data_IF_869489234252
#
_entry.id   IF_869489234252
#
_cell.length_a   1.000
_cell.length_b   1.000
_cell.length_c   1.000
_cell.angle_alpha   90.00
_cell.angle_beta   90.00
_cell.angle_gamma   90.00
#
_symmetry.space_group_name_H-M   'P 1'
#
loop_
_entity.id
_entity.type
_entity.pdbx_description
1 polymer ?
#
# COMPACT_ATOMS: atom_id res chain seq x y z
N UNK A 1 10.20 4.02 5.60
CA UNK A 1 9.73 3.30 4.16
C UNK A 1 8.40 2.56 4.67
N UNK A 2 7.52 2.98 5.82
CA UNK A 2 6.98 1.39 6.31
C UNK A 2 5.72 1.62 5.86
N UNK A 3 4.78 3.14 5.61
CA UNK A 3 3.31 3.04 5.28
C UNK A 3 3.10 2.78 3.88
N UNK A 4 4.30 3.24 2.45
CA UNK A 4 4.27 2.28 1.48
C UNK A 4 4.32 0.96 1.35
N UNK A 5 5.76 0.72 1.84
CA UNK A 5 6.11 -0.64 2.15
C UNK A 5 4.94 -1.62 2.58
N UNK A 6 4.15 -1.01 3.47
CA UNK A 6 2.80 -1.78 4.16
C UNK A 6 2.15 -1.66 3.24
N UNK A 7 1.53 -0.58 2.96
CA UNK A 7 0.38 -0.77 1.30
C UNK A 7 0.79 -1.52 0.18
N UNK A 8 2.22 -1.15 -0.27
CA UNK A 8 2.83 -1.98 -1.01
C UNK A 8 2.68 -3.93 -0.71
N UNK A 9 3.35 -4.14 -0.11
CA UNK A 9 3.52 -5.32 0.58
C UNK A 9 2.29 -6.11 0.84
N UNK A 10 0.94 -5.46 1.74
CA UNK A 10 0.23 -5.85 1.41
C UNK A 10 -1.31 -5.92 0.47
N UNK A 11 -0.87 -5.37 -0.67
CA UNK A 11 -1.36 -5.33 -2.25
C UNK A 11 -0.72 -5.96 -2.90
N UNK A 12 0.40 -6.96 -3.15
CA UNK A 12 1.46 -7.21 -3.87
C UNK A 12 1.38 -6.76 -4.70
N UNK A 13 1.89 -5.32 -4.71
CA UNK A 13 2.27 -4.52 -5.84
C UNK A 13 3.50 -4.48 -6.21
N UNK A 14 4.21 -5.01 -7.59
CA UNK A 14 5.48 -5.06 -7.47
C UNK A 14 6.51 -3.46 -7.45
N UNK A 15 7.98 -3.75 -6.83
CA UNK A 15 8.52 -2.63 -6.88
C UNK A 15 9.32 -2.25 -7.91
N UNK A 16 8.70 -1.14 -8.20
CA UNK A 16 9.46 -1.02 -10.21
C UNK A 16 10.97 -1.13 -10.47
N UNK A 17 11.63 -2.03 -9.93
CA UNK A 17 12.80 -1.98 -10.40
C UNK A 17 13.06 -2.40 -11.65
N UNK A 18 14.12 -1.66 -11.95
CA UNK A 18 14.42 -2.25 -13.74
C UNK A 18 15.40 -3.49 -13.50
N UNK A 19 14.27 -4.70 -13.73
CA UNK A 19 15.62 -5.83 -14.07
C UNK A 19 15.13 -6.38 -15.84
N UNK A 20 16.45 -6.50 -16.39
CA UNK A 20 15.72 -6.87 -17.70
C UNK A 20 14.81 -8.48 -17.95
N UNK A 21 14.11 -8.37 -19.00
CA UNK A 21 13.34 -9.45 -19.30
C UNK A 21 14.12 -10.23 -19.72
N UNK A 22 14.19 -11.25 -18.67
CA UNK A 22 14.12 -13.12 -19.00
C UNK A 22 13.50 -13.41 -18.70
N UNK A 23 12.59 -14.34 -19.81
CA UNK A 23 11.65 -15.56 -19.62
C UNK A 23 11.81 -16.60 -18.90
N UNK A 24 10.96 -16.44 -17.88
CA UNK A 24 10.79 -17.50 -16.97
C UNK A 24 9.28 -17.30 -16.84
N UNK A 25 8.48 -18.32 -17.23
CA UNK A 25 6.72 -18.63 -17.25
C UNK A 25 6.77 -18.96 -15.58
N UNK A 26 5.44 -18.29 -15.47
CA UNK A 26 4.90 -18.78 -14.18
C UNK A 26 4.27 -17.51 -12.63
N UNK A 27 4.33 -16.53 -13.51
CA UNK A 27 3.90 -15.29 -12.16
C UNK A 27 2.58 -14.39 -12.85
N UNK A 28 1.96 -14.75 -13.95
CA UNK A 28 1.32 -14.54 -14.75
C UNK A 28 -0.10 -14.02 -14.34
N UNK A 29 -0.68 -14.18 -12.86
CA UNK A 29 -1.72 -13.79 -12.18
C UNK A 29 -1.88 -13.45 -11.12
N UNK A 30 -1.71 -11.80 -10.99
CA UNK A 30 -2.05 -11.03 -10.12
C UNK A 30 -2.29 -9.73 -10.52
N UNK A 31 -2.96 -9.07 -11.52
CA UNK A 31 -3.57 -7.92 -11.21
C UNK A 31 -4.94 -7.80 -11.83
N UNK A 32 -6.20 -8.14 -11.02
CA UNK A 32 -7.63 -8.01 -11.48
C UNK A 32 -7.91 -6.36 -10.82
N UNK A 33 -7.58 -5.63 -12.25
CA UNK A 33 -8.54 -4.29 -11.76
C UNK A 33 -9.57 -4.47 -12.86
N UNK A 34 -10.49 -4.00 -11.84
CA UNK A 34 -12.12 -3.98 -11.95
C UNK A 34 -13.34 -5.07 -11.25
N UNK A 35 -13.84 -3.91 -11.14
CA UNK A 35 -15.25 -4.92 -10.53
C UNK A 35 -15.44 -5.54 -11.92
N UNK A 36 -15.52 -6.52 -11.82
CA UNK A 36 -15.92 -7.60 -13.18
C UNK A 36 -17.75 -6.96 -13.41
N UNK A 37 -18.36 -6.32 -14.15
CA UNK A 37 -19.41 -5.56 -14.82
C UNK A 37 -20.33 -6.62 -14.52
N UNK A 38 -19.99 -8.13 -14.36
CA UNK A 38 -21.41 -9.03 -14.49
C UNK A 38 -21.44 -10.01 -13.42
N UNK A 39 -20.76 -9.46 -12.06
CA UNK A 39 -21.42 -10.32 -10.49
C UNK A 39 -21.89 -8.85 -10.13
N UNK A 40 -23.36 -9.05 -9.59
CA UNK A 40 -24.16 -8.58 -8.80
C UNK A 40 -23.14 -8.22 -8.00
N UNK A 41 -22.92 -6.98 -6.98
CA UNK A 41 -22.20 -6.83 -5.63
C UNK A 41 -22.72 -8.11 -4.69
N UNK A 42 -21.87 -8.82 -4.45
CA UNK A 42 -22.67 -9.75 -2.78
C UNK A 42 -23.18 -8.71 -1.76
N UNK A 43 -23.72 -9.12 -0.98
CA UNK A 43 -24.26 -8.14 0.55
C UNK A 43 -23.01 -8.25 0.99
N UNK A 44 -22.17 -9.18 0.96
CA UNK A 44 -20.98 -8.99 1.37
C UNK A 44 -19.81 -7.86 0.79
N UNK A 45 -19.79 -8.09 -0.66
CA UNK A 45 -18.90 -6.86 -0.97
C UNK A 45 -19.34 -5.39 -0.65
N UNK A 46 -21.12 -5.41 -1.14
CA UNK A 46 -21.40 -4.10 -0.11
C UNK A 46 -21.19 -3.48 0.69
N UNK A 47 -21.61 -4.44 2.16
CA UNK A 47 -20.39 -4.07 3.11
C UNK A 47 -19.33 -3.50 3.27
N UNK A 48 -18.24 -3.83 2.88
CA UNK A 48 -17.18 -3.69 2.38
C UNK A 48 -17.31 -2.00 1.63
N UNK A 49 -17.93 -2.23 1.07
CA UNK A 49 -17.88 -0.68 -0.09
C UNK A 49 -18.33 0.07 0.32
N UNK A 50 -19.44 -0.09 1.74
CA UNK A 50 -20.08 1.27 1.70
C UNK A 50 -19.33 2.48 2.27
N UNK A 51 -18.24 2.47 2.47
CA UNK A 51 -17.47 3.01 2.78
C UNK A 51 -16.65 3.75 1.93
N UNK A 52 -16.30 3.31 0.73
CA UNK A 52 -15.93 3.81 -0.68
C UNK A 52 -16.69 4.80 -1.57
N UNK A 53 -17.43 5.00 -1.32
CA UNK A 53 -18.51 5.73 -2.31
C UNK A 53 -18.11 6.86 -2.94
N UNK A 54 -16.63 7.50 -2.34
CA UNK A 54 -16.41 8.80 -3.32
C UNK A 54 -15.60 7.86 -4.66
N UNK A 55 -15.27 6.65 -4.55
CA UNK A 55 -15.03 5.99 -6.30
C UNK A 55 -16.61 5.82 -7.31
N UNK A 56 -16.31 6.36 -8.17
CA UNK A 56 -17.51 6.36 -8.91
C UNK A 56 -18.31 5.11 -9.13
N UNK A 57 -17.41 4.10 -9.41
CA UNK A 57 -17.75 2.68 -10.28
C UNK A 57 -18.30 2.20 -8.73
N UNK A 58 -17.84 2.31 -7.37
CA UNK A 58 -18.36 1.62 -6.71
C UNK A 58 -19.55 2.26 -6.31
N UNK A 59 -19.55 3.52 -5.72
CA UNK A 59 -20.98 4.22 -5.59
C UNK A 59 -22.05 3.79 -6.93
N UNK A 60 -22.05 3.75 -7.82
CA UNK A 60 -22.64 3.28 -9.00
C UNK A 60 -23.22 1.68 -8.41
N UNK A 61 -22.21 1.23 -8.47
CA UNK A 61 -22.36 -0.57 -7.95
C UNK A 61 -23.10 -0.69 -6.67
N UNK A 62 -22.84 -0.07 -5.84
CA UNK A 62 -24.15 -0.01 -4.96
C UNK A 62 -25.19 0.69 -4.79
N UNK A 63 -25.35 1.29 -5.77
CA UNK A 63 -26.97 2.32 -6.51
C UNK A 63 -27.44 0.99 -7.03
N UNK A 64 -26.43 0.22 -7.88
CA UNK A 64 -27.44 -0.93 -8.33
C UNK A 64 -28.11 -1.51 -7.38
N UNK A 65 -26.72 -2.35 -6.96
CA UNK A 65 -27.77 -3.21 -5.86
C UNK A 65 -28.98 -2.93 -4.54
N UNK A 66 -28.58 -1.44 -4.12
CA UNK A 66 -29.81 -0.82 -3.19
C UNK A 66 -30.89 -0.82 -4.42
N UNK A 67 -30.98 -0.26 -5.12
CA UNK A 67 -32.02 -0.25 -6.57
C UNK A 67 -32.80 -1.53 -6.43
N UNK A 68 -32.13 -3.04 -6.53
CA UNK A 68 -32.57 -4.08 -7.04
C UNK A 68 -33.09 -4.86 -5.38
N UNK A 69 -32.52 -4.09 -4.41
CA UNK A 69 -33.03 -4.43 -3.19
C UNK A 69 -34.58 -4.23 -2.75
N UNK A 70 -34.17 -2.79 -3.06
CA UNK A 70 -35.90 -1.41 -2.78
C UNK A 70 -36.67 -2.17 -3.44
N UNK A 71 -36.33 -2.87 -5.12
CA UNK A 71 -37.42 -3.32 -5.92
C UNK A 71 -38.30 -4.75 -5.71
N UNK A 72 -37.71 -5.60 -4.27
CA UNK A 72 -38.37 -6.17 -3.85
C UNK A 72 -37.23 -7.58 -3.95
N UNK A 73 -35.81 -7.63 -4.17
CA UNK A 73 -34.75 -8.33 -3.90
C UNK A 73 -34.56 -8.65 -1.80
N UNK A 74 -34.90 -9.96 -2.14
CA UNK A 74 -34.56 -10.55 -0.73
C UNK A 74 -32.94 -10.38 -0.40
N UNK A 75 -32.45 -10.15 0.42
CA UNK A 75 -31.27 -10.20 0.89
C UNK A 75 -30.50 -11.64 1.25
N UNK A 76 -29.50 -11.86 0.45
CA UNK A 76 -29.09 -13.36 1.24
C UNK A 76 -28.21 -13.09 2.14
N UNK A 77 -28.77 -13.95 3.56
CA UNK A 77 -27.92 -14.17 4.51
C UNK A 77 -27.20 -14.13 4.47
N UNK A 78 -26.20 -13.03 5.56
CA UNK A 78 -24.57 -13.51 5.13
C UNK A 78 -23.89 -14.95 5.90
N UNK A 79 -24.21 -15.55 5.37
CA UNK A 79 -23.68 -17.11 5.69
C UNK A 79 -22.48 -16.98 6.76
N UNK A 80 -22.77 -17.20 8.48
CA UNK A 80 -21.65 -16.96 9.29
C UNK A 80 -20.66 -18.63 9.14
N UNK A 81 -19.90 -18.57 8.72
CA UNK A 81 -18.94 -19.39 8.50
C UNK A 81 -17.47 -19.41 9.68
N UNK A 82 -17.94 -19.45 10.64
CA UNK A 82 -16.69 -19.24 11.67
C UNK A 82 -15.54 -20.59 11.18
N UNK A 83 -15.73 -21.30 10.54
CA UNK A 83 -14.81 -22.76 10.09
C UNK A 83 -13.73 -22.14 9.00
N UNK A 84 -13.30 -21.22 8.82
CA UNK A 84 -12.42 -20.18 7.49
C UNK A 84 -12.24 -19.03 7.80
N UNK A 85 -11.01 -19.11 8.64
CA UNK A 85 -10.15 -17.67 9.15
C UNK A 85 -9.44 -17.50 8.02
N UNK A 86 -8.40 -18.60 7.82
CA UNK A 86 -7.51 -18.30 6.53
C UNK A 86 -7.93 -17.82 5.50
N UNK A 87 -9.79 -18.11 4.73
CA UNK A 87 -10.38 -17.35 3.54
C UNK A 87 -10.56 -16.77 3.90
N UNK A 88 -11.10 -15.91 4.81
CA UNK A 88 -11.47 -14.58 5.53
C UNK A 88 -10.50 -13.86 5.45
N UNK A 89 -9.37 -14.37 6.10
CA UNK A 89 -8.38 -13.45 5.55
C UNK A 89 -7.95 -12.82 4.39
N UNK A 90 -7.89 -14.19 3.39
CA UNK A 90 -7.07 -13.80 1.97
C UNK A 90 -8.16 -12.98 1.33
N UNK A 91 -9.45 -13.27 2.03
CA UNK A 91 -10.47 -12.51 1.34
C UNK A 91 -10.30 -11.19 1.36
N UNK A 92 -10.34 -10.54 2.97
CA UNK A 92 -10.39 -9.49 3.22
C UNK A 92 -9.37 -8.44 2.41
N UNK A 93 -7.68 -9.26 2.43
CA UNK A 93 -6.91 -8.81 2.00
C UNK A 93 -7.20 -8.61 0.43
N UNK A 94 -8.14 -9.10 -0.38
CA UNK A 94 -7.96 -8.98 -1.70
C UNK A 94 -8.86 -8.21 -2.01
N UNK A 95 -10.24 -8.25 -1.34
CA UNK A 95 -11.22 -6.85 -0.93
C UNK A 95 -10.30 -5.10 -0.62
N UNK A 96 -9.40 -5.25 -0.37
CA UNK A 96 -8.53 -4.28 0.77
C UNK A 96 -7.62 -4.07 -0.81
N UNK A 97 -7.56 -4.95 -1.59
CA UNK A 97 -6.34 -4.76 -2.41
C UNK A 97 -7.30 -3.98 -3.44
N UNK A 98 -8.15 -4.49 -3.70
CA UNK A 98 -9.33 -3.84 -4.64
C UNK A 98 -9.53 -1.95 -4.59
N UNK A 99 -9.76 -2.05 -3.31
CA UNK A 99 -10.28 -0.62 -2.68
C UNK A 99 -9.12 0.09 -2.76
N UNK A 100 -7.86 0.04 -2.88
CA UNK A 100 -6.29 0.75 -3.08
C UNK A 100 -6.41 0.56 -4.08
N UNK A 101 -6.56 -0.48 -5.22
CA UNK A 101 -5.79 -0.43 -6.46
C UNK A 101 -6.74 1.16 -7.39
N UNK A 102 -8.09 1.34 -6.97
CA UNK A 102 -8.62 1.81 -7.60
C UNK A 102 -8.26 3.57 -7.18
N UNK A 103 -8.60 3.48 -5.69
CA UNK A 103 -8.14 4.63 -5.22
C UNK A 103 -6.50 5.13 -5.04
N UNK A 104 -5.99 4.45 -5.00
CA UNK A 104 -4.33 4.84 -5.34
C UNK A 104 -4.30 6.03 -6.74
N UNK A 105 -5.60 5.43 -8.21
CA UNK A 105 -5.19 6.03 -8.83
C UNK A 105 -5.69 7.58 -8.81
N UNK A 106 -6.70 8.06 -8.35
CA UNK A 106 -7.20 8.96 -7.87
C UNK A 106 -6.61 10.07 -7.29
N UNK A 107 -5.39 9.62 -6.16
CA UNK A 107 -4.81 10.30 -5.11
C UNK A 107 -3.66 11.07 -6.22
N UNK A 108 -3.59 12.51 -6.26
CA UNK A 108 -2.63 13.36 -6.91
C UNK A 108 -1.57 13.66 -6.22
N UNK A 109 -0.12 12.62 -6.88
CA UNK A 109 1.46 12.66 -6.51
C UNK A 109 1.75 14.15 -6.52
N UNK A 110 2.48 14.66 -5.25
CA UNK A 110 2.98 16.14 -5.23
C UNK A 110 4.13 16.13 -5.99
N UNK A 111 4.59 15.99 -7.01
CA UNK A 111 6.02 15.77 -8.19
C UNK A 111 6.46 17.23 -7.73
N UNK A 112 5.72 18.63 -7.64
CA UNK A 112 6.45 19.58 -7.67
C UNK A 112 7.01 19.80 -6.26
N UNK A 113 6.76 19.18 -5.36
CA UNK A 113 7.04 19.54 -3.86
C UNK A 113 8.75 19.49 -3.96
N UNK A 114 9.19 20.75 -3.32
CA UNK A 114 10.59 21.90 -3.54
C UNK A 114 11.15 21.73 -2.73
N UNK A 115 10.80 21.25 -1.31
CA UNK A 115 11.50 21.08 0.38
C UNK A 115 10.48 22.06 1.01
N UNK A 116 10.65 23.31 0.29
CA UNK A 116 10.13 24.50 1.32
C UNK A 116 8.89 24.30 2.06
N UNK A 117 7.65 24.04 1.18
CA UNK A 117 5.99 24.08 1.28
C UNK A 117 6.10 22.31 1.73
N UNK A 118 5.69 22.06 2.97
CA UNK A 118 5.12 20.16 3.26
C UNK A 118 3.57 20.30 2.62
N UNK A 119 2.71 21.25 2.48
CA UNK A 119 1.55 21.19 2.42
C UNK A 119 1.19 19.79 1.53
N UNK A 120 1.74 20.06 0.45
CA UNK A 120 0.97 18.94 -0.85
C UNK A 120 1.60 17.51 -0.28
N UNK A 121 2.63 17.31 0.76
CA UNK A 121 2.96 16.36 1.04
C UNK A 121 1.73 15.51 1.95
N UNK A 122 1.61 16.36 3.13
CA UNK A 122 0.34 16.36 4.23
C UNK A 122 -0.80 16.08 3.10
N UNK A 123 -0.96 16.66 2.55
CA UNK A 123 -2.18 16.26 1.67
C UNK A 123 -2.61 14.90 1.12
N UNK A 124 -1.17 14.58 -0.03
CA UNK A 124 -0.64 13.22 -0.07
C UNK A 124 -0.93 11.95 1.01
N UNK A 125 -0.01 12.21 2.08
CA UNK A 125 -0.11 11.25 3.40
C UNK A 125 -1.66 11.33 3.79
N UNK A 126 -2.50 12.69 3.79
CA UNK A 126 -3.82 12.32 4.14
C UNK A 126 -4.48 11.43 3.34
N UNK A 127 -4.43 11.76 2.04
CA UNK A 127 -5.63 11.21 1.12
C UNK A 127 -5.33 9.57 1.17
N UNK A 128 -3.86 9.13 0.43
CA UNK A 128 -3.32 7.32 1.68
C UNK A 128 -3.58 6.92 2.85
N UNK A 129 -3.88 7.77 3.62
CA UNK A 129 -4.30 7.62 5.54
C UNK A 129 -5.88 7.30 5.19
N UNK A 130 -6.70 7.82 4.37
CA UNK A 130 -8.05 8.37 4.15
C UNK A 130 -8.29 6.55 3.31
N UNK A 131 -7.42 6.65 2.08
CA UNK A 131 -7.93 5.46 1.25
C UNK A 131 -7.71 4.27 2.13
N UNK A 132 -6.62 3.82 2.93
CA UNK A 132 -6.34 3.04 4.06
C UNK A 132 -7.40 2.47 4.54
N UNK A 133 -7.46 3.77 5.33
CA UNK A 133 -9.38 3.57 6.13
C UNK A 133 -10.22 3.10 5.37
N UNK A 134 -10.47 3.43 4.49
CA UNK A 134 -11.76 3.30 3.39
C UNK A 134 -11.76 1.38 3.08
N UNK A 135 -10.50 1.27 3.18
CA UNK A 135 -9.98 -0.56 2.78
C UNK A 135 -10.02 -0.97 3.51
N UNK A 136 -10.58 -0.75 5.39
CA UNK A 136 -10.33 -1.49 6.39
C UNK A 136 -9.18 -1.36 6.84
N UNK A 137 -8.29 -0.93 6.84
CA UNK A 137 -6.52 -0.38 7.44
C UNK A 137 -6.99 -0.42 8.72
N UNK A 138 -6.53 -0.18 9.97
CA UNK A 138 -6.33 0.74 10.90
C UNK A 138 -4.75 1.61 10.42
N UNK A 139 -4.47 2.16 11.53
CA UNK A 139 -3.75 3.19 11.72
C UNK A 139 -2.51 2.72 11.06
N UNK A 140 -1.56 2.93 10.62
CA UNK A 140 -0.33 1.99 9.79
C UNK A 140 0.49 1.66 11.06
N UNK A 141 0.81 2.32 12.37
CA UNK A 141 1.84 2.06 13.47
C UNK A 141 0.72 0.52 13.78
N UNK A 142 -0.19 0.68 13.96
CA UNK A 142 -1.51 0.09 14.52
C UNK A 142 -1.15 -1.69 13.73
N UNK A 143 -1.34 -1.62 12.41
CA UNK A 143 -1.43 -2.97 11.65
C UNK A 143 0.01 -3.30 11.51
N UNK A 144 1.06 -2.32 11.50
CA UNK A 144 2.43 -3.15 11.90
C UNK A 144 2.53 -3.83 13.18
N UNK A 145 2.43 -3.14 13.46
CA UNK A 145 2.24 -3.92 15.53
C UNK A 145 1.68 -4.98 15.43
N UNK A 146 0.21 -5.04 14.93
CA UNK A 146 -0.40 -6.69 14.71
C UNK A 146 0.66 -8.12 14.23
N UNK A 147 1.27 -7.15 12.82
CA UNK A 147 2.37 -8.08 12.43
C UNK A 147 3.55 -8.32 13.14
N UNK A 148 3.77 -7.48 13.67
CA UNK A 148 5.30 -8.03 14.43
C UNK A 148 4.99 -8.85 16.51
N UNK A 149 3.87 -8.40 16.51
CA UNK A 149 2.90 -9.30 17.36
C UNK A 149 2.59 -10.82 17.19
N UNK A 150 2.29 -10.85 16.11
CA UNK A 150 1.98 -12.34 14.99
C UNK A 150 2.59 -13.09 14.88
N UNK A 151 4.01 -12.00 14.68
CA UNK A 151 5.23 -13.02 14.16
C UNK A 151 6.00 -13.70 15.58
N UNK A 152 6.06 -12.19 16.44
CA UNK A 152 6.42 -13.00 17.69
C UNK A 152 5.97 -14.15 18.33
N UNK A 153 4.68 -13.95 18.32
CA UNK A 153 4.23 -15.45 18.97
C UNK A 153 4.50 -16.61 18.01
N UNK A 154 4.98 -16.63 17.55
CA UNK A 154 5.28 -17.78 16.41
C UNK A 154 7.13 -18.07 16.47
N UNK A 155 7.20 -17.25 16.99
CA UNK A 155 9.15 -17.35 17.15
C UNK A 155 9.44 -17.87 18.39
N UNK A 156 10.53 -18.62 17.92
CA UNK A 156 10.83 -19.91 18.88
C UNK A 156 12.24 -18.70 19.73
N UNK A 157 12.83 -17.88 19.22
CA UNK A 157 14.50 -17.35 19.40
C UNK A 157 14.08 -15.64 19.00
N UNK A 158 15.18 -14.89 19.57
CA UNK A 158 15.25 -13.17 18.96
C UNK A 158 16.14 -13.52 17.81
N UNK A 159 16.70 -14.64 17.46
CA UNK A 159 16.92 -14.71 15.74
C UNK A 159 16.01 -15.19 15.06
N UNK A 160 15.29 -16.07 14.97
CA UNK A 160 13.77 -16.27 14.58
C UNK A 160 13.01 -15.32 14.46
N UNK A 161 12.84 -14.67 15.45
CA UNK A 161 11.94 -13.06 15.41
C UNK A 161 12.61 -12.04 14.91
N UNK A 162 13.56 -12.26 14.35
CA UNK A 162 14.51 -10.38 13.52
C UNK A 162 14.22 -11.34 12.26
N UNK A 163 15.01 -12.90 11.73
CA UNK A 163 14.72 -13.04 10.71
C UNK A 163 13.68 -13.12 9.64
N UNK A 164 12.11 -13.05 10.93
CA UNK A 164 10.96 -13.05 10.36
C UNK A 164 10.26 -11.83 10.32
N UNK A 165 11.04 -10.58 10.78
CA UNK A 165 10.75 -9.20 10.49
C UNK A 165 11.92 -8.42 9.47
N UNK A 166 12.27 -9.02 8.90
CA UNK A 166 13.00 -8.44 7.70
C UNK A 166 12.73 -7.56 7.11
N UNK A 167 11.73 -8.29 6.53
CA UNK A 167 10.92 -7.94 5.26
C UNK A 167 9.71 -6.37 5.80
N UNK A 168 10.00 -6.09 7.15
CA UNK A 168 9.10 -5.08 8.11
C UNK A 168 10.21 -4.01 8.42
N UNK A 169 11.59 -4.10 8.33
CA UNK A 169 12.49 -3.42 8.92
C UNK A 169 13.32 -2.72 7.56
N UNK A 170 14.28 -1.72 7.75
CA UNK A 170 14.51 -1.10 6.91
C UNK A 170 16.19 -1.85 6.54
N UNK A 171 16.43 -1.89 6.17
CA UNK A 171 18.13 -2.96 5.24
C UNK A 171 18.92 -2.73 6.37
N UNK A 172 19.41 -1.26 6.86
CA UNK A 172 20.14 -1.18 8.01
C UNK A 172 20.03 -0.89 9.05
N UNK A 173 18.73 -0.82 9.60
CA UNK A 173 18.43 -1.16 11.31
C UNK A 173 18.88 -2.44 11.09
N UNK A 174 17.81 -3.34 10.42
CA UNK A 174 18.00 -4.33 10.57
C UNK A 174 18.81 -5.51 10.59
N UNK A 175 20.14 -4.76 9.92
CA UNK A 175 21.93 -5.43 10.01
C UNK A 175 22.13 -4.86 11.29
N UNK A 176 21.97 -3.89 11.90
CA UNK A 176 22.18 -3.55 12.96
C UNK A 176 21.79 -4.31 14.31
N UNK A 177 20.77 -4.25 14.22
CA UNK A 177 19.70 -5.23 15.20
C UNK A 177 20.62 -6.61 14.87
N UNK A 178 20.93 -6.71 14.07
CA UNK A 178 21.44 -8.79 14.04
C UNK A 178 22.72 -8.80 14.53
N UNK A 179 23.54 -7.68 13.96
CA UNK A 179 24.86 -7.45 14.69
C UNK A 179 24.81 -7.43 16.56
N UNK A 180 23.58 -6.50 16.82
CA UNK A 180 23.84 -6.27 18.20
C UNK A 180 23.45 -7.41 18.72
N UNK A 181 22.59 -8.53 17.96
CA UNK A 181 22.33 -9.92 18.44
C UNK A 181 23.53 -10.49 19.18
N UNK A 182 24.39 -10.76 17.69
CA UNK A 182 25.28 -11.41 17.41
C UNK A 182 26.21 -10.91 18.72
N UNK A 183 26.97 -9.69 19.28
CA UNK A 183 27.55 -9.45 19.68
C UNK A 183 27.25 -9.63 21.26
N UNK A 184 25.66 -9.72 21.22
CA UNK A 184 25.08 -10.31 23.19
C UNK A 184 24.60 -11.83 23.01
N UNK A 185 24.78 -12.72 22.10
CA UNK A 185 24.76 -14.42 22.10
C UNK A 185 26.16 -14.70 22.59
N UNK A 186 27.25 -13.76 21.66
CA UNK A 186 29.17 -13.81 22.20
C UNK A 186 29.53 -13.43 23.37
N UNK A 187 29.09 -12.52 23.83
CA UNK A 187 29.24 -12.09 25.20
C UNK A 187 28.59 -12.81 26.25
N UNK A 188 27.01 -13.95 26.37
CA UNK A 188 26.56 -14.35 26.91
C UNK A 188 26.64 -16.22 26.82
N UNK A 189 27.52 -16.06 25.77
CA UNK A 189 27.83 -17.63 25.18
C UNK A 189 26.18 -18.27 25.40
N UNK A 190 25.45 -17.62 24.52
CA UNK A 190 24.31 -18.49 24.56
C UNK A 190 23.48 -18.00 23.77
N UNK A 191 22.47 -18.16 22.98
CA UNK A 191 20.89 -17.59 22.47
C UNK A 191 19.99 -16.98 23.20
N UNK A 192 19.59 -16.04 22.60
CA UNK A 192 19.00 -14.55 23.57
C UNK A 192 17.81 -15.46 22.94
N UNK A 193 16.66 -15.76 24.05
CA UNK A 193 15.34 -15.59 24.02
C UNK A 193 14.44 -14.37 23.79
N UNK A 194 13.15 -14.84 23.41
CA UNK A 194 12.22 -13.46 23.74
C UNK A 194 11.65 -13.38 25.26
N UNK A 195 12.19 -13.61 26.19
CA UNK A 195 11.60 -13.93 27.48
C UNK A 195 12.26 -12.14 28.30
N UNK A 196 11.77 -11.21 28.00
CA UNK A 196 12.33 -9.73 29.12
C UNK A 196 12.78 -9.84 30.19
N UNK A 197 12.64 -11.23 30.89
CA UNK A 197 13.42 -11.27 32.03
C UNK A 197 14.92 -11.83 32.00
N UNK A 198 14.89 -12.24 30.87
CA UNK A 198 16.34 -13.13 30.79
C UNK A 198 17.71 -11.40 30.64
N UNK A 199 18.71 -12.21 31.33
CA UNK A 199 19.96 -11.44 31.24
C UNK A 199 20.18 -11.28 29.87
N UNK A 200 20.16 -12.16 28.80
CA UNK A 200 20.63 -11.38 27.45
C UNK A 200 19.81 -10.82 27.10
N UNK A 201 18.12 -10.80 26.98
CA UNK A 201 17.19 -10.03 26.43
C UNK A 201 17.14 -8.50 27.13
N UNK A 202 17.49 -8.36 28.79
CA UNK A 202 18.43 -6.83 28.78
C UNK A 202 19.29 -6.77 28.27
N UNK A 203 20.36 -7.23 27.94
CA UNK A 203 21.73 -6.24 27.16
C UNK A 203 21.29 -6.44 25.91
N UNK A 204 20.96 -7.06 25.07
CA UNK A 204 20.19 -6.96 23.26
C UNK A 204 18.93 -5.67 23.88
N UNK A 205 17.91 -5.41 24.61
CA UNK A 205 17.44 -4.44 24.52
C UNK A 205 18.33 -2.68 24.90
N UNK A 206 19.37 -3.06 25.41
CA UNK A 206 20.45 -1.74 26.30
C UNK A 206 20.98 -1.32 24.57
N UNK A 207 21.46 -2.39 24.14
CA UNK A 207 22.26 -1.97 22.47
C UNK A 207 20.96 -1.57 21.70
N UNK A 208 19.65 -1.80 22.02
CA UNK A 208 18.50 -1.70 20.75
C UNK A 208 18.17 -0.26 20.96
N UNK A 209 18.36 0.23 22.40
CA UNK A 209 18.03 1.50 22.76
C UNK A 209 18.83 2.82 22.42
N UNK A 210 20.10 1.74 21.78
CA UNK A 210 21.34 2.79 21.32
C UNK A 210 21.34 3.15 20.01
N UNK A 211 20.66 1.74 18.97
CA UNK A 211 21.04 1.63 17.66
C UNK A 211 19.63 2.94 17.32
N UNK A 212 18.62 2.52 17.99
CA UNK A 212 17.60 3.86 18.09
C UNK A 212 17.80 5.23 18.11
N UNK A 213 18.73 5.36 19.10
CA UNK A 213 18.98 6.98 19.24
C UNK A 213 20.22 7.04 17.78
N UNK A 214 20.76 6.49 17.43
CA UNK A 214 22.25 6.67 16.44
C UNK A 214 20.89 6.67 15.27
N UNK A 215 19.82 6.03 15.03
CA UNK A 215 18.75 6.22 13.89
C UNK A 215 18.27 7.01 13.99
N UNK A 216 18.35 8.08 15.28
CA UNK A 216 17.52 9.63 15.37
C UNK A 216 15.71 8.71 15.72
N UNK A 217 15.57 7.70 16.24
CA UNK A 217 14.31 7.54 17.02
C UNK A 217 14.24 7.88 18.72
N UNK A 218 13.41 8.23 18.76
CA UNK A 218 13.09 8.85 20.17
C UNK A 218 12.99 7.84 20.97
N UNK A 219 13.45 6.48 20.81
CA UNK A 219 12.95 5.07 21.58
C UNK A 219 11.80 5.47 22.98
N UNK A 220 12.46 6.54 23.87
CA UNK A 220 11.88 6.72 25.47
C UNK A 220 10.65 6.96 24.94
N UNK A 221 10.14 8.23 24.26
CA UNK A 221 8.68 8.44 24.20
C UNK A 221 8.05 7.13 23.53
N UNK A 222 8.58 6.43 22.44
CA UNK A 222 7.80 5.65 21.91
C UNK A 222 7.34 4.01 22.40
N UNK A 223 8.50 3.77 23.68
CA UNK A 223 7.99 2.71 24.50
C UNK A 223 7.25 3.41 25.94
N UNK A 224 7.33 4.58 26.21
CA UNK A 224 6.48 5.36 27.30
C UNK A 224 4.79 5.68 26.48
N UNK A 225 4.91 5.92 25.41
CA UNK A 225 3.47 6.02 24.45
C UNK A 225 2.62 4.53 24.51
N UNK A 226 3.23 3.88 24.76
CA UNK A 226 2.35 2.45 24.92
C UNK A 226 2.33 1.87 26.31
N UNK A 227 2.58 2.47 27.28
CA UNK A 227 2.59 2.18 28.74
C UNK A 227 1.02 2.16 29.18
N UNK A 228 0.74 1.48 30.40
CA UNK A 228 -0.63 2.32 30.70
C UNK A 228 -0.75 3.33 30.96
N UNK A 229 -2.29 4.18 31.03
CA UNK A 229 -1.94 5.80 31.51
C UNK A 229 -1.47 6.28 32.75
N UNK A 230 -0.80 7.06 33.01
CA UNK A 230 -0.96 7.91 33.81
C UNK A 230 -1.10 9.15 33.61
N UNK A 231 -0.82 10.03 34.49
CA UNK A 231 -1.88 11.52 34.67
C UNK A 231 -0.83 12.15 34.24
N UNK A 232 0.64 12.05 33.95
CA UNK A 232 1.59 12.68 32.91
C UNK A 232 1.42 12.56 31.48
N UNK A 233 0.13 11.67 31.11
CA UNK A 233 0.46 10.47 29.62
C UNK A 233 0.15 11.63 28.44
N UNK A 234 -0.20 13.13 28.81
CA UNK A 234 -0.70 14.17 27.66
C UNK A 234 0.36 14.59 26.66
N UNK A 235 1.44 14.70 27.63
CA UNK A 235 2.87 15.23 26.86
C UNK A 235 3.24 14.28 25.91
N UNK A 236 3.43 12.79 26.28
CA UNK A 236 4.28 11.80 25.86
C UNK A 236 2.87 11.26 24.78
N UNK A 237 1.51 11.05 24.97
CA UNK A 237 0.66 10.85 23.64
C UNK A 237 0.99 12.24 22.25
N UNK A 238 1.11 13.30 23.03
CA UNK A 238 1.78 14.56 21.90
C UNK A 238 2.57 14.26 21.01
N UNK A 239 3.88 14.13 21.94
CA UNK A 239 5.12 13.71 21.44
C UNK A 239 5.02 12.41 20.52
N UNK A 240 4.26 11.20 20.46
CA UNK A 240 4.53 10.38 19.81
C UNK A 240 3.52 10.81 18.48
N UNK A 241 2.41 11.36 18.89
CA UNK A 241 1.95 11.73 17.40
C UNK A 241 2.73 12.55 16.55
N UNK A 242 3.48 13.65 17.17
CA UNK A 242 4.11 14.90 16.75
C UNK A 242 5.19 13.47 15.99
N UNK A 243 5.83 12.94 16.45
CA UNK A 243 7.37 12.02 15.82
C UNK A 243 6.69 11.11 14.47
N UNK A 244 5.14 10.53 15.04
CA UNK A 244 4.58 9.55 14.10
C UNK A 244 3.90 10.41 12.82
N UNK A 245 3.84 11.69 12.92
CA UNK A 245 3.40 12.71 11.34
C UNK A 245 5.11 13.06 10.97
N UNK A 246 5.78 13.33 11.75
CA UNK A 246 7.06 13.53 10.82
C UNK A 246 7.56 11.97 10.44
N UNK A 247 7.53 11.28 10.52
CA UNK A 247 7.96 9.87 10.24
C UNK A 247 7.35 9.67 8.80
N UNK A 248 5.61 9.81 8.92
CA UNK A 248 4.79 9.74 7.82
C UNK A 248 5.50 10.71 6.17
N UNK A 249 5.34 12.07 7.33
CA UNK A 249 6.06 12.73 6.02
C UNK A 249 7.63 12.48 5.48
N UNK A 250 8.29 11.88 6.49
CA UNK A 250 9.88 11.67 5.71
C UNK A 250 9.41 10.37 4.91
N UNK A 251 8.95 9.17 5.34
CA UNK A 251 8.32 8.42 4.22
C UNK A 251 8.06 8.99 2.97
N UNK A 252 6.87 9.68 2.93
CA UNK A 252 6.16 10.45 1.39
C UNK A 252 7.01 11.09 1.20
N UNK A 253 8.30 12.06 1.56
CA UNK A 253 9.06 12.67 0.87
C UNK A 253 9.92 11.46 0.08
N UNK A 254 10.63 10.67 1.05
CA UNK A 254 11.57 9.45 0.45
C UNK A 254 10.87 8.54 -0.65
N UNK A 255 9.55 8.53 -0.99
CA UNK A 255 8.84 7.93 -2.09
C UNK A 255 8.73 9.07 -3.30
N UNK A 256 8.27 10.55 -2.87
CA UNK A 256 8.05 11.28 -4.26
C UNK A 256 9.61 11.24 -4.82
N UNK A 257 10.67 11.50 -4.16
CA UNK A 257 11.99 12.11 -4.31
C UNK A 257 12.73 10.61 -5.41
N UNK A 258 12.08 9.54 -5.37
CA UNK A 258 12.03 8.01 -5.80
C UNK A 258 11.36 8.20 -7.18
N UNK A 259 10.31 8.80 -7.00
CA UNK A 259 9.39 8.61 -8.14
C UNK A 259 9.81 9.66 -9.43
N UNK A 260 10.09 11.39 -8.62
CA UNK A 260 10.81 12.16 -9.57
C UNK A 260 12.35 11.64 -10.38
N UNK A 261 12.80 10.67 -9.47
CA UNK A 261 14.16 10.47 -10.19
C UNK A 261 14.06 9.54 -10.88
N UNK A 262 13.05 8.38 -10.70
CA UNK A 262 12.69 7.59 -12.05
C UNK A 262 12.15 8.27 -13.28
N UNK A 263 10.97 9.47 -12.89
CA UNK A 263 10.55 9.90 -14.17
C UNK A 263 11.28 10.95 -14.96
N UNK A 264 12.25 11.63 -14.12
CA UNK A 264 14.50 12.22 -14.41
C UNK A 264 14.20 11.38 -15.55
N UNK A 265 14.99 10.17 -14.98
CA UNK A 265 15.64 9.27 -15.71
C UNK A 265 14.61 8.81 -16.92
N UNK A 266 13.51 7.97 -16.86
CA UNK A 266 12.74 7.64 -17.86
C UNK A 266 12.46 8.93 -19.06
N UNK A 267 12.20 10.20 -18.96
CA UNK A 267 12.27 11.62 -19.46
C UNK A 267 13.72 11.80 -20.13
N UNK A 268 14.64 11.81 -19.48
CA UNK A 268 16.25 11.85 -19.86
C UNK A 268 16.16 10.73 -21.26
N UNK A 269 16.46 9.24 -20.76
CA UNK A 269 16.67 8.51 -21.59
C UNK A 269 15.31 8.79 -23.13
N UNK A 270 14.34 8.96 -23.10
CA UNK A 270 13.04 9.11 -23.87
C UNK A 270 13.35 10.56 -25.05
N UNK A 271 14.34 11.66 -24.09
CA UNK A 271 14.75 12.75 -25.28
C UNK A 271 16.14 12.59 -25.52
N UNK A 272 16.69 11.50 -25.17
CA UNK A 272 17.78 11.19 -26.35
C UNK A 272 17.64 10.32 -27.59
N UNK A 273 16.25 10.01 -28.11
CA UNK A 273 16.00 9.29 -28.52
C UNK A 273 15.25 10.48 -30.08
N UNK A 274 15.74 9.80 -31.00
CA UNK A 274 14.45 10.64 -32.65
C UNK A 274 13.14 10.23 -31.80
N UNK A 275 12.56 11.41 -32.41
CA UNK A 275 11.28 11.34 -31.84
C UNK A 275 10.79 10.21 -33.22
N UNK A 276 10.96 9.74 -34.33
CA UNK A 276 10.59 8.50 -35.09
C UNK A 276 10.99 7.21 -34.28
N UNK A 277 12.13 7.02 -33.46
CA UNK A 277 12.17 6.41 -33.26
C UNK A 277 11.07 6.17 -31.66
N UNK A 278 10.93 6.76 -31.22
CA UNK A 278 9.67 7.27 -29.62
C UNK A 278 8.65 6.08 -30.47
N UNK A 279 7.79 7.16 -31.57
CA UNK A 279 7.06 6.81 -31.97
C UNK A 279 7.10 5.31 -32.06
N UNK A 280 7.58 4.72 -33.14
CA UNK A 280 7.68 2.80 -33.46
C UNK A 280 8.22 2.68 -32.17
N UNK A 281 8.49 2.80 -31.60
CA UNK A 281 8.75 2.23 -30.21
C UNK A 281 7.05 2.25 -29.13
N UNK A 282 6.68 3.14 -29.48
CA UNK A 282 5.35 3.78 -28.15
C UNK A 282 4.40 2.48 -29.32
N UNK A 283 3.96 2.88 -30.63
CA UNK A 283 3.00 2.24 -31.62
C UNK A 283 3.36 0.65 -31.58
N UNK A 284 4.79 -0.25 -31.17
CA UNK A 284 4.97 -1.20 -30.52
C UNK A 284 4.45 -2.04 -29.55
N UNK A 285 4.33 -0.33 -28.50
CA UNK A 285 4.49 -1.01 -27.15
C UNK A 285 2.37 -1.27 -27.04
N UNK A 286 1.66 -0.33 -27.65
CA UNK A 286 0.40 -0.02 -27.88
C UNK A 286 -0.27 -1.46 -28.47
N UNK A 287 0.43 -1.86 -29.84
CA UNK A 287 0.31 -2.85 -30.60
C UNK A 287 0.16 -4.26 -30.04
N UNK A 288 1.43 -4.29 -29.37
CA UNK A 288 1.12 -5.74 -27.69
C UNK A 288 0.11 -5.64 -26.89
N UNK A 289 -0.29 -4.32 -26.50
CA UNK A 289 -1.02 -4.19 -25.02
C UNK A 289 -2.54 -4.72 -26.09
N UNK A 290 -2.42 -4.60 -27.25
CA UNK A 290 -3.98 -4.72 -28.51
C UNK A 290 -3.82 -6.35 -28.13
N UNK A 291 -3.09 -6.77 -28.28
CA UNK A 291 -2.37 -8.32 -28.49
C UNK A 291 -2.82 -8.80 -27.25
N UNK A 292 -2.60 -8.46 -26.41
CA UNK A 292 -2.82 -8.73 -24.75
C UNK A 292 -4.38 -8.93 -24.44
N UNK A 293 -4.73 -7.65 -24.84
CA UNK A 293 -6.50 -7.55 -25.19
C UNK A 293 -7.20 -8.44 -25.64
N UNK A 294 -7.11 -8.60 -26.88
CA UNK A 294 -7.56 -9.84 -27.81
C UNK A 294 -7.12 -10.88 -27.27
N UNK A 295 -5.93 -11.45 -26.95
CA UNK A 295 -5.94 -12.48 -26.36
C UNK A 295 -6.63 -12.84 -24.99
N UNK A 296 -7.51 -12.03 -24.39
CA UNK A 296 -8.21 -12.06 -23.03
C UNK A 296 -9.65 -12.00 -23.18
N UNK A 297 -9.85 -11.75 -24.41
CA UNK A 297 -11.25 -11.95 -24.59
C UNK A 297 -12.36 -12.64 -23.99
N UNK A 298 -13.06 -12.28 -23.08
CA UNK A 298 -14.17 -12.85 -22.09
C UNK A 298 -13.71 -12.57 -20.77
N UNK A 299 -12.51 -12.43 -20.43
CA UNK A 299 -12.39 -11.66 -19.01
C UNK A 299 -12.90 -10.24 -18.61
N UNK A 300 -13.60 -10.09 -17.93
CA UNK A 300 -13.72 -8.62 -16.94
C UNK A 300 -12.99 -7.68 -17.20
N UNK A 301 -11.60 -7.70 -16.83
CA UNK A 301 -10.58 -6.82 -16.87
C UNK A 301 -10.56 -6.29 -18.37
N UNK A 302 -10.75 -7.27 -19.26
CA UNK A 302 -10.24 -7.07 -20.54
C UNK A 302 -11.25 -6.40 -21.22
N UNK A 303 -12.65 -6.87 -20.85
CA UNK A 303 -14.22 -5.50 -21.42
C UNK A 303 -13.76 -4.32 -21.08
N UNK A 304 -13.47 -3.96 -19.56
CA UNK A 304 -13.27 -2.70 -18.58
C UNK A 304 -12.08 -2.27 -19.51
N UNK A 305 -11.08 -2.58 -19.61
CA UNK A 305 -10.13 -2.08 -20.28
C UNK A 305 -10.17 -1.24 -21.89
N UNK A 306 -11.21 -2.15 -22.60
CA UNK A 306 -11.66 -1.76 -23.89
C UNK A 306 -12.63 -0.60 -23.76
N UNK A 307 -13.40 -0.55 -22.66
CA UNK A 307 -14.35 0.32 -22.01
C UNK A 307 -13.40 1.54 -22.40
N UNK A 308 -12.78 1.47 -20.67
CA UNK A 308 -11.97 2.76 -20.77
C UNK A 308 -10.77 2.99 -21.87
N UNK A 309 -10.53 2.58 -22.72
CA UNK A 309 -9.93 3.13 -24.43
C UNK A 309 -11.13 3.90 -25.05
N UNK A 310 -12.19 3.36 -25.26
CA UNK A 310 -13.31 4.25 -25.56
C UNK A 310 -13.65 5.41 -25.11
N UNK A 311 -13.68 5.38 -23.58
CA UNK A 311 -13.63 6.76 -22.98
C UNK A 311 -12.56 7.37 -23.06
N UNK A 312 -11.10 7.46 -22.96
CA UNK A 312 -10.18 8.14 -23.24
C UNK A 312 -10.67 8.76 -24.63
N UNK A 313 -10.91 7.67 -25.59
CA UNK A 313 -10.91 8.64 -26.98
C UNK A 313 -12.50 9.98 -27.09
N UNK A 314 -13.23 8.87 -26.27
CA UNK A 314 -14.06 10.18 -26.10
C UNK A 314 -14.19 11.12 -25.07
N UNK A 315 -12.97 11.44 -24.54
CA UNK A 315 -12.28 12.29 -23.46
C UNK A 315 -11.61 13.14 -24.86
N UNK A 316 -11.09 13.16 -25.46
CA UNK A 316 -9.76 13.13 -26.50
C UNK A 316 -11.03 14.36 -27.48
N UNK A 317 -12.14 13.32 -27.83
CA UNK A 317 -12.72 13.91 -28.76
C UNK A 317 -13.20 15.44 -28.18
N UNK A 318 -13.99 15.37 -27.11
CA UNK A 318 -15.15 16.11 -26.50
C UNK A 318 -13.94 17.67 -26.06
N UNK A 319 -12.14 16.74 -26.14
CA UNK A 319 -11.47 17.97 -25.79
C UNK A 319 -11.42 18.93 -27.26
N UNK A 320 -11.23 18.45 -28.07
CA UNK A 320 -10.56 18.61 -29.48
C UNK A 320 -11.85 19.64 -29.89
N UNK A 321 -12.83 18.88 -29.66
CA UNK A 321 -14.44 19.74 -29.86
C UNK A 321 -14.21 21.02 -28.99
N UNK A 322 -13.99 21.19 -27.79
CA UNK A 322 -14.14 22.45 -26.97
C UNK A 322 -12.98 22.42 -26.13
N UNK A 323 -11.46 23.31 -26.65
CA UNK A 323 -10.21 22.99 -26.07
C UNK A 323 -10.16 24.08 -25.20
N UNK A 324 -11.61 25.36 -24.76
CA UNK A 324 -11.12 26.31 -23.52
C UNK A 324 -11.53 25.66 -22.62
N UNK A 325 -12.64 24.74 -23.02
CA UNK A 325 -13.33 24.58 -21.49
C UNK A 325 -13.26 23.06 -21.34
N UNK A 326 -12.53 22.20 -22.08
CA UNK A 326 -12.54 21.09 -21.82
C UNK A 326 -13.48 19.79 -22.15
N UNK A 327 -14.01 18.68 -21.68
CA UNK A 327 -14.92 17.52 -21.64
C UNK A 327 -16.14 17.92 -21.02
N UNK A 328 -17.41 18.14 -21.39
CA UNK A 328 -18.80 18.68 -20.74
C UNK A 328 -18.72 17.59 -19.77
N UNK A 329 -18.83 17.21 -18.55
CA UNK A 329 -19.78 16.78 -17.49
C UNK A 329 -20.91 17.08 -18.08
N UNK A 330 -21.93 15.96 -18.46
CA UNK A 330 -23.51 16.66 -18.10
C UNK A 330 -23.97 16.55 -16.81
N UNK A 331 -24.21 17.40 -16.22
CA UNK A 331 -24.65 17.77 -14.69
C UNK A 331 -25.99 17.46 -14.45
#
# INVERSE_FOLDING_TARGET
>A
MAIISALRSMANLPRSGSTSVSTSSTFSKLFVAGYATETSLSAKDVAYLLDNRDDPEVDAAIKAYLKVQFSGGKDTSSTSTEHFELASKVEKKYVAAQVISQGVLNVALPLSYDGKDFAPVKRYVSELTKLASKAGFEDATVEVEKQLAQKAKTAESLKDFLGRIQSLTSPEFHAALSEALVQVETETNSAVSLDASSEGYKKFAAKVQAIATAHKMPWKVLVDAKKPATSSDDAVKKAYQSWVQSARLADAVAEIDVLKTEATTLLDKHLTKTAETVKKEQESSLASLQKKLEASKGAAWAAKFQEDLKNIKWFDAAVAANPSSGPKATA
#
